data_IF_193642853474
#
_entry.id   IF_193642853474
#
_cell.length_a   1.000
_cell.length_b   1.000
_cell.length_c   1.000
_cell.angle_alpha   90.00
_cell.angle_beta   90.00
_cell.angle_gamma   90.00
#
_symmetry.space_group_name_H-M   'P 1'
#
loop_
_entity.id
_entity.type
_entity.pdbx_description
1 polymer ?
#
# COMPACT_ATOMS: atom_id res chain seq x y z
N UNK A 1 -11.56 11.61 -6.19
CA UNK A 1 -10.92 10.43 -6.16
C UNK A 1 -11.54 9.90 -4.69
N UNK A 2 -12.22 8.90 -4.48
CA UNK A 2 -12.77 8.29 -3.06
C UNK A 2 -11.89 7.44 -2.62
N UNK A 3 -12.06 7.69 -1.53
CA UNK A 3 -10.70 6.07 -0.86
C UNK A 3 -11.46 5.56 0.32
N UNK A 4 -11.56 4.00 -0.25
CA UNK A 4 -12.09 3.44 0.99
C UNK A 4 -11.32 2.47 1.64
N UNK A 5 -11.52 2.12 2.98
CA UNK A 5 -10.56 1.45 3.40
C UNK A 5 -11.12 -0.05 3.43
N UNK A 6 -10.40 -1.35 3.55
CA UNK A 6 -11.14 -2.39 3.31
C UNK A 6 -9.61 -3.30 4.92
N UNK A 7 -10.67 -4.13 5.35
CA UNK A 7 -9.88 -4.84 6.15
C UNK A 7 -10.51 -5.97 7.19
N UNK A 8 -10.41 -6.77 7.97
CA UNK A 8 -10.91 -7.76 8.50
C UNK A 8 -12.60 -7.44 8.40
N UNK A 9 -12.80 -6.13 9.51
CA UNK A 9 -14.17 -6.11 9.36
C UNK A 9 -14.42 -5.77 8.68
N UNK A 10 -14.27 -5.18 7.39
CA UNK A 10 -15.28 -5.21 6.12
C UNK A 10 -15.61 -6.39 5.55
N UNK A 11 -14.40 -7.43 5.32
CA UNK A 11 -14.64 -8.44 4.94
C UNK A 11 -15.81 -9.35 5.32
N UNK A 12 -16.02 -9.28 6.98
CA UNK A 12 -16.62 -10.17 7.98
C UNK A 12 -18.34 -9.43 7.37
N UNK A 13 -18.34 -8.47 6.85
CA UNK A 13 -19.53 -7.56 6.25
C UNK A 13 -20.49 -8.08 5.25
N UNK A 14 -19.16 -8.57 4.31
CA UNK A 14 -20.07 -8.51 2.97
C UNK A 14 -19.94 -9.95 2.61
N UNK A 15 -20.98 -10.68 1.44
CA UNK A 15 -20.70 -11.98 0.94
C UNK A 15 -19.33 -12.55 0.72
N UNK A 16 -18.87 -13.68 1.03
CA UNK A 16 -17.65 -14.38 0.61
C UNK A 16 -17.23 -14.15 -0.71
N UNK A 17 -18.58 -13.73 -1.85
CA UNK A 17 -18.46 -13.96 -3.30
C UNK A 17 -17.94 -12.46 -3.71
N UNK A 18 -17.92 -11.42 -2.76
CA UNK A 18 -17.94 -9.85 -2.90
C UNK A 18 -16.81 -9.80 -2.86
N UNK A 19 -16.02 -10.41 -2.00
CA UNK A 19 -14.59 -10.00 -1.55
C UNK A 19 -13.82 -11.03 -2.36
N UNK A 20 -14.13 -12.17 -2.53
CA UNK A 20 -13.60 -12.88 -3.54
C UNK A 20 -13.58 -11.89 -5.21
N UNK A 21 -14.53 -11.52 -5.60
CA UNK A 21 -14.70 -10.30 -6.64
C UNK A 21 -13.30 -8.97 -6.45
N UNK A 22 -13.79 -8.68 -5.08
CA UNK A 22 -12.88 -7.89 -4.35
C UNK A 22 -11.29 -7.88 -4.74
N UNK A 23 -11.31 -9.17 -4.65
CA UNK A 23 -9.59 -9.59 -4.55
C UNK A 23 -8.94 -9.58 -6.00
N UNK A 24 -10.12 -10.46 -7.01
CA UNK A 24 -9.87 -10.15 -8.57
C UNK A 24 -10.00 -8.73 -9.03
N UNK A 25 -10.58 -7.71 -8.79
CA UNK A 25 -10.36 -6.01 -9.03
C UNK A 25 -9.00 -5.90 -7.96
N UNK A 26 -8.89 -6.08 -7.15
CA UNK A 26 -7.40 -5.49 -6.59
C UNK A 26 -6.14 -6.06 -7.48
N UNK A 27 -6.48 -7.34 -7.82
CA UNK A 27 -5.32 -7.72 -8.93
C UNK A 27 -5.25 -7.49 -10.02
N UNK A 28 -6.10 -7.47 -10.65
CA UNK A 28 -6.27 -6.44 -12.32
C UNK A 28 -5.89 -5.26 -12.56
N UNK A 29 -6.10 -4.16 -11.47
CA UNK A 29 -4.86 -3.06 -10.86
C UNK A 29 -3.73 -3.48 -10.31
N UNK A 30 -3.39 -4.04 -9.90
CA UNK A 30 -1.90 -4.35 -9.42
C UNK A 30 -1.13 -4.53 -10.69
N UNK A 31 -1.85 -5.81 -11.62
CA UNK A 31 -1.73 -6.43 -13.08
C UNK A 31 -1.16 -5.11 -13.92
N UNK A 32 -2.02 -4.22 -13.99
CA UNK A 32 -1.84 -2.77 -14.86
C UNK A 32 -1.22 -1.56 -14.52
N UNK A 33 -0.83 -1.32 -13.01
CA UNK A 33 -0.18 -0.53 -12.19
C UNK A 33 1.33 -0.87 -12.83
N UNK A 34 2.16 -2.40 -12.53
CA UNK A 34 3.29 -3.00 -12.67
C UNK A 34 3.10 -3.92 -13.59
N UNK A 35 3.88 -3.34 -14.83
CA UNK A 35 3.97 -4.30 -16.02
C UNK A 35 5.12 -5.56 -16.29
N UNK A 36 5.58 -6.08 -14.50
CA UNK A 36 6.09 -7.11 -14.54
C UNK A 36 5.85 -8.52 -13.00
N UNK A 37 6.05 -9.13 -13.20
CA UNK A 37 5.98 -10.16 -12.32
C UNK A 37 5.08 -9.81 -11.17
N UNK A 38 3.73 -9.81 -10.96
CA UNK A 38 2.89 -9.93 -9.42
C UNK A 38 3.27 -11.35 -8.70
N UNK A 39 3.75 -11.35 -8.45
CA UNK A 39 4.05 -12.49 -7.12
C UNK A 39 3.04 -12.56 -6.16
N UNK A 40 1.84 -11.74 -6.44
CA UNK A 40 0.25 -11.81 -6.11
C UNK A 40 -0.56 -11.81 -6.24
N UNK A 41 -1.41 -13.41 -6.41
CA UNK A 41 -2.44 -14.47 -6.73
C UNK A 41 -3.30 -13.85 -6.29
N UNK A 42 -4.49 -13.30 -6.70
CA UNK A 42 -6.18 -12.52 -6.62
C UNK A 42 -6.38 -13.90 -5.44
N UNK A 43 -6.14 -14.88 -4.74
CA UNK A 43 -6.13 -15.99 -4.36
C UNK A 43 -5.51 -15.50 -2.48
N UNK A 44 -4.12 -14.73 -3.22
CA UNK A 44 -3.25 -13.92 -2.23
C UNK A 44 -4.02 -12.65 -1.16
N UNK A 45 -4.60 -12.10 -2.27
CA UNK A 45 -5.45 -11.28 -1.95
C UNK A 45 -6.54 -10.99 -1.32
N UNK A 46 -7.47 -12.61 -1.48
CA UNK A 46 -8.45 -12.69 -0.89
C UNK A 46 -7.79 -13.40 0.62
N UNK A 47 -7.35 -13.79 0.72
CA UNK A 47 -6.49 -14.52 1.98
C UNK A 47 -6.27 -13.03 3.16
N UNK A 48 -5.27 -12.27 2.53
CA UNK A 48 -5.08 -10.99 3.02
C UNK A 48 -6.12 -10.13 3.17
N UNK A 49 -7.21 -10.59 2.47
CA UNK A 49 -8.51 -9.29 3.00
C UNK A 49 -9.09 -9.98 4.41
N UNK A 50 -9.06 -11.52 4.46
CA UNK A 50 -9.60 -12.37 5.41
C UNK A 50 -8.69 -12.25 6.73
N UNK A 51 -7.42 -11.72 6.34
CA UNK A 51 -6.43 -12.05 8.13
C UNK A 51 -6.79 -9.92 8.58
N UNK A 52 -7.16 -10.16 10.13
CA UNK A 52 -7.25 -9.30 10.84
C UNK A 52 -5.77 -8.39 10.96
N UNK A 53 -4.37 -8.32 9.96
CA UNK A 53 -3.65 -7.94 10.17
C UNK A 53 -3.31 -7.05 9.46
N UNK A 54 -4.27 -7.40 7.83
CA UNK A 54 -3.91 -6.58 6.66
C UNK A 54 -5.45 -5.41 6.41
N UNK A 55 -4.40 -4.53 5.55
CA UNK A 55 -5.55 -3.54 5.57
C UNK A 55 -4.86 -3.09 3.83
N UNK A 56 -6.35 -2.56 3.18
CA UNK A 56 -6.09 -2.04 1.96
C UNK A 56 -6.56 -0.88 2.06
N UNK A 57 -5.84 -0.08 1.23
CA UNK A 57 -6.88 1.56 0.80
C UNK A 57 -6.71 1.76 -0.68
N UNK A 58 -7.95 1.85 -0.99
CA UNK A 58 -8.13 1.65 -2.59
C UNK A 58 -8.82 3.02 -2.56
N UNK A 59 -8.23 3.63 -3.53
CA UNK A 59 -8.39 4.88 -4.34
C UNK A 59 -9.39 4.55 -5.69
N UNK A 60 -10.78 5.11 -6.03
CA UNK A 60 -11.50 5.29 -6.88
C UNK A 60 -11.98 6.01 -7.95
N UNK A 61 -11.71 6.06 -8.90
CA UNK A 61 -12.53 7.04 -10.05
C UNK A 61 -13.64 7.16 -9.47
N UNK A 62 -14.78 8.24 -9.22
CA UNK A 62 -15.94 8.93 -8.83
C UNK A 62 -16.77 8.59 -10.08
N UNK A 63 -16.17 8.92 -11.52
CA UNK A 63 -17.01 8.61 -12.78
C UNK A 63 -17.38 7.27 -13.10
N UNK A 64 -16.92 6.05 -12.65
CA UNK A 64 -16.99 4.51 -12.86
C UNK A 64 -16.35 3.48 -12.22
N UNK A 65 -16.21 3.79 -11.47
CA UNK A 65 -15.73 3.28 -9.61
C UNK A 65 -14.46 2.22 -9.67
N UNK A 66 -13.87 2.56 -11.14
CA UNK A 66 -12.51 2.00 -11.49
C UNK A 66 -12.09 1.82 -9.79
N UNK A 67 -10.60 1.33 -9.56
CA UNK A 67 -10.06 1.21 -8.75
C UNK A 67 -8.62 1.75 -9.47
N UNK A 68 -8.08 3.08 -9.16
CA UNK A 68 -7.20 3.77 -9.77
C UNK A 68 -6.08 3.60 -9.35
N UNK A 69 -6.09 3.42 -7.84
CA UNK A 69 -4.92 3.04 -6.46
C UNK A 69 -4.87 2.11 -5.68
N UNK A 70 -4.36 1.72 -5.29
CA UNK A 70 -4.20 1.20 -3.72
C UNK A 70 -2.50 1.24 -2.91
N UNK A 71 -2.89 1.43 -1.61
CA UNK A 71 -1.87 0.59 -0.85
C UNK A 71 -2.33 0.27 0.55
N UNK A 72 -1.39 -1.72 0.51
CA UNK A 72 -1.52 -2.49 1.35
C UNK A 72 -1.00 -2.14 2.37
N UNK A 73 -1.23 -2.37 3.35
CA UNK A 73 -0.09 -2.53 5.08
C UNK A 73 -0.59 -3.77 5.74
N UNK A 74 0.36 -4.03 6.48
CA UNK A 74 -0.03 -4.69 7.25
C UNK A 74 0.16 -3.97 9.22
N UNK A 75 -0.44 -4.17 9.96
CA UNK A 75 -0.20 -4.04 11.10
C UNK A 75 -0.19 -5.03 12.32
N UNK A 76 0.97 -4.88 12.99
CA UNK A 76 0.87 -6.24 14.25
C UNK A 76 1.67 -5.21 15.43
N UNK A 77 0.77 -5.32 16.25
CA UNK A 77 0.94 -4.39 17.56
C UNK A 77 0.75 -3.48 17.51
N UNK A 78 1.72 -2.22 16.90
CA UNK A 78 1.69 -1.07 17.14
C UNK A 78 2.44 -0.59 15.58
N UNK A 79 3.18 -1.71 15.22
CA UNK A 79 4.15 -1.61 13.71
C UNK A 79 3.39 -1.52 12.62
N UNK A 80 3.54 -0.76 11.64
CA UNK A 80 2.74 -0.86 10.71
C UNK A 80 3.82 -0.78 9.45
N UNK A 81 3.36 -2.18 8.25
CA UNK A 81 4.58 -2.30 7.03
C UNK A 81 3.61 -1.55 5.95
N UNK A 82 4.22 -0.99 5.19
CA UNK A 82 3.70 -0.94 3.68
C UNK A 82 4.15 -1.66 3.02
N UNK A 83 3.49 -2.82 2.21
CA UNK A 83 3.74 -3.96 1.72
C UNK A 83 4.15 -3.56 -0.27
N UNK A 84 2.78 -2.48 -0.09
CA UNK A 84 2.43 -2.32 -1.61
C UNK A 84 1.95 -1.11 -2.17
N UNK A 85 2.22 -0.02 -2.71
CA UNK A 85 1.65 0.73 -3.34
C UNK A 85 1.70 1.26 -4.60
N UNK A 86 0.45 1.28 -5.18
CA UNK A 86 -0.13 1.61 -6.71
C UNK A 86 -0.56 2.66 -7.31
N UNK A 87 -0.29 2.99 -8.03
CA UNK A 87 -1.32 4.05 -9.31
C UNK A 87 -1.32 3.79 -10.79
N UNK A 88 -2.59 3.52 -11.27
CA UNK A 88 -2.64 3.36 -12.20
C UNK A 88 -1.85 4.15 -13.37
N UNK A 89 -0.77 3.91 -14.85
CA UNK A 89 0.07 4.96 -15.51
C UNK A 89 -0.83 6.14 -15.78
N UNK A 90 -2.24 6.10 -15.98
CA UNK A 90 -3.32 7.28 -17.00
C UNK A 90 -3.10 8.27 -15.65
N UNK A 91 -3.08 7.38 -14.34
CA UNK A 91 -3.67 8.62 -12.98
C UNK A 91 -2.26 8.86 -12.58
N UNK A 92 -0.86 8.47 -12.45
CA UNK A 92 0.51 9.07 -12.64
C UNK A 92 0.73 10.25 -12.70
N UNK A 93 1.40 10.94 -11.83
CA UNK A 93 1.92 12.54 -11.48
C UNK A 93 0.88 13.63 -11.33
N UNK A 94 -0.46 13.16 -10.70
CA UNK A 94 -1.16 14.13 -10.20
C UNK A 94 -1.54 14.13 -7.91
N UNK A 95 -0.24 13.46 -7.77
CA UNK A 95 -0.17 13.67 -6.14
C UNK A 95 -1.32 12.97 -5.42
N UNK A 96 -1.98 11.75 -6.11
CA UNK A 96 -3.00 10.84 -5.51
C UNK A 96 -2.20 9.53 -4.81
N UNK A 97 -0.78 9.38 -5.09
CA UNK A 97 -0.07 8.66 -3.99
C UNK A 97 0.28 9.35 -3.14
N UNK A 98 0.63 10.50 -3.14
CA UNK A 98 1.07 10.83 -1.63
C UNK A 98 -0.43 11.41 -0.72
N UNK A 99 -1.58 11.58 -1.51
CA UNK A 99 -3.10 11.67 -1.03
C UNK A 99 -3.13 10.09 -0.48
N UNK A 100 -2.94 8.87 -0.98
CA UNK A 100 -3.10 7.97 -0.77
C UNK A 100 -2.64 7.56 0.71
N UNK A 101 -1.35 7.54 0.64
CA UNK A 101 -0.35 7.24 1.52
C UNK A 101 -0.89 8.57 3.20
N UNK A 102 -0.77 10.05 2.67
CA UNK A 102 -1.35 10.59 3.98
C UNK A 102 -2.37 9.92 4.49
N UNK A 103 -3.67 9.49 3.95
CA UNK A 103 -4.81 9.27 4.17
C UNK A 103 -4.54 7.92 5.30
N UNK A 104 -4.24 6.88 4.88
CA UNK A 104 -3.88 6.02 5.41
C UNK A 104 -2.89 5.77 6.73
N UNK A 105 -2.09 6.84 7.10
CA UNK A 105 -1.00 7.33 7.77
C UNK A 105 -2.01 7.80 9.27
N UNK A 106 -2.81 8.69 8.80
CA UNK A 106 -3.34 9.17 9.25
C UNK A 106 -4.86 8.54 10.23
N UNK A 107 -5.07 6.99 9.48
CA UNK A 107 -5.83 6.19 10.22
C UNK A 107 -5.03 5.45 11.28
N UNK A 108 -3.57 5.25 10.81
CA UNK A 108 -2.97 4.73 11.39
C UNK A 108 -2.41 5.07 13.16
N UNK A 109 -2.29 6.31 12.66
CA UNK A 109 -2.01 7.01 14.05
C UNK A 109 -3.34 7.22 14.90
N UNK A 110 -4.51 7.54 14.10
CA UNK A 110 -5.99 7.22 14.98
C UNK A 110 -6.08 5.66 15.51
N UNK A 111 -5.46 4.84 14.95
CA UNK A 111 -5.53 3.25 15.51
C UNK A 111 -4.49 2.11 15.44
N UNK A 112 -3.74 2.92 16.50
CA UNK A 112 -2.86 2.42 17.46
C UNK A 112 -1.09 2.04 16.64
N UNK A 113 -1.34 2.30 15.25
CA UNK A 113 0.06 2.53 14.77
C UNK A 113 0.85 3.36 15.46
N UNK A 114 2.21 2.99 15.51
CA UNK A 114 3.08 4.35 16.18
C UNK A 114 4.13 4.34 15.18
N UNK A 115 4.66 3.23 14.53
CA UNK A 115 5.72 3.07 13.61
C UNK A 115 5.37 2.69 12.05
N UNK A 116 5.78 3.14 11.34
CA UNK A 116 5.61 2.96 10.14
C UNK A 116 6.89 2.68 9.25
N UNK A 117 7.18 1.40 8.67
CA UNK A 117 8.10 0.90 8.03
C UNK A 117 7.91 0.68 6.72
N UNK A 118 8.78 0.41 5.42
CA UNK A 118 8.70 0.51 4.19
C UNK A 118 10.15 0.08 3.54
N UNK A 119 10.21 -0.77 2.25
CA UNK A 119 11.01 -0.99 1.73
C UNK A 119 11.38 -0.37 0.46
N UNK A 120 12.23 0.27 -0.38
CA UNK A 120 12.01 0.36 -1.91
C UNK A 120 13.21 0.36 -2.30
N UNK A 121 12.99 0.02 -3.85
CA UNK A 121 14.40 -0.04 -4.66
C UNK A 121 15.34 1.58 -4.55
N UNK A 122 16.38 1.28 -4.15
CA UNK A 122 17.27 2.36 -4.48
C UNK A 122 17.42 3.76 -5.66
N UNK A 123 16.93 2.26 -6.79
CA UNK A 123 16.90 3.36 -8.02
C UNK A 123 15.31 3.85 -8.52
N UNK A 124 14.69 3.56 -7.45
CA UNK A 124 13.02 4.56 -7.44
C UNK A 124 13.20 5.49 -6.95
N UNK A 125 13.55 6.50 -7.46
CA UNK A 125 13.81 8.22 -7.21
C UNK A 125 12.32 8.81 -6.56
N UNK A 126 10.87 8.45 -7.82
CA UNK A 126 9.40 8.62 -7.51
C UNK A 126 9.05 8.17 -5.97
N UNK A 127 9.58 7.65 -5.46
CA UNK A 127 8.94 6.68 -4.44
C UNK A 127 9.50 7.22 -3.23
N UNK A 128 11.05 7.16 -3.35
CA UNK A 128 12.04 8.08 -2.57
C UNK A 128 11.48 9.82 -2.37
N UNK A 129 11.45 10.41 -2.97
CA UNK A 129 11.40 11.60 -2.84
C UNK A 129 9.65 11.35 -2.50
N UNK A 130 8.41 10.37 -2.71
CA UNK A 130 7.44 10.48 -1.99
C UNK A 130 7.16 9.78 -0.34
N UNK A 131 8.08 9.13 0.11
CA UNK A 131 8.16 9.21 1.48
C UNK A 131 8.81 10.14 2.07
N UNK A 132 9.94 10.41 1.70
CA UNK A 132 10.46 11.72 2.38
C UNK A 132 9.74 12.84 2.65
N UNK A 133 8.57 13.37 1.29
CA UNK A 133 7.59 14.34 1.69
C UNK A 133 6.73 14.11 2.33
N UNK A 134 7.05 12.85 3.00
CA UNK A 134 5.48 12.37 4.12
C UNK A 134 6.64 12.30 5.56
N UNK A 135 7.58 12.54 5.30
CA UNK A 135 8.13 12.78 6.54
C UNK A 135 8.61 11.58 6.91
N UNK A 136 8.96 10.27 5.79
CA UNK A 136 9.61 9.10 6.42
C UNK A 136 11.54 9.57 6.40
N UNK A 137 12.08 8.73 7.20
CA UNK A 137 13.76 8.67 7.22
C UNK A 137 14.39 7.78 6.98
N UNK A 138 15.36 7.30 6.20
CA UNK A 138 16.00 6.38 5.82
C UNK A 138 16.95 6.15 7.12
N UNK A 139 16.60 4.60 7.27
CA UNK A 139 17.11 3.97 8.55
C UNK A 139 18.19 3.17 8.13
N UNK A 140 17.99 1.97 7.03
CA UNK A 140 19.09 1.09 6.64
C UNK A 140 18.62 0.92 5.19
N UNK A 141 20.12 0.45 4.46
CA UNK A 141 20.25 -0.48 3.33
C UNK A 141 20.63 -1.26 3.32
N UNK A 142 19.95 -2.32 2.67
CA UNK A 142 20.47 -4.11 2.00
C UNK A 142 21.19 -3.95 0.46
N UNK A 143 22.04 -3.91 0.34
CA UNK A 143 23.20 -4.18 -0.80
C UNK A 143 22.72 -5.21 -1.50
N UNK A 144 22.23 -5.14 -3.04
CA UNK A 144 22.17 -6.59 -3.76
C UNK A 144 21.27 -7.46 -3.70
N UNK A 145 19.81 -6.12 -2.48
CA UNK A 145 19.12 -6.95 -2.37
C UNK A 145 17.90 -7.76 -3.41
N UNK A 146 18.10 -7.27 -4.27
CA UNK A 146 16.56 -7.82 -5.29
C UNK A 146 17.47 -8.56 -6.46
N UNK A 147 17.39 -9.66 -6.84
CA UNK A 147 18.55 -10.40 -7.24
C UNK A 147 18.47 -10.65 -9.00
N UNK A 148 17.58 -10.01 -9.57
CA UNK A 148 18.08 -9.74 -10.91
C UNK A 148 18.54 -8.68 -11.41
N UNK A 149 18.60 -7.49 -11.31
CA UNK A 149 19.34 -6.37 -11.32
C UNK A 149 20.43 -5.35 -9.98
N UNK A 150 20.42 -6.72 -8.86
CA UNK A 150 21.60 -6.39 -7.77
C UNK A 150 21.22 -4.77 -7.64
N UNK A 151 19.76 -4.59 -7.44
CA UNK A 151 19.12 -3.42 -6.62
C UNK A 151 19.71 -3.23 -5.42
N UNK A 152 19.57 -2.38 -4.58
CA UNK A 152 19.94 -2.10 -3.06
C UNK A 152 18.23 -1.95 -2.48
N UNK A 153 17.99 -2.81 -1.37
CA UNK A 153 16.42 -1.79 -0.33
C UNK A 153 16.96 -1.22 0.37
N UNK A 154 16.32 0.01 -0.05
CA UNK A 154 15.94 1.60 0.90
C UNK A 154 15.25 0.96 1.84
N UNK A 155 15.56 1.21 3.54
CA UNK A 155 14.19 1.28 4.64
C UNK A 155 14.29 2.47 4.97
N UNK A 156 12.86 3.04 4.82
CA UNK A 156 12.54 4.03 5.52
C UNK A 156 11.37 3.62 6.64
N UNK A 157 11.30 4.68 7.66
CA UNK A 157 10.45 4.13 8.94
C UNK A 157 9.89 6.09 8.86
N UNK A 158 8.64 5.68 9.87
CA UNK A 158 8.24 7.34 10.09
C UNK A 158 7.45 6.83 11.46
N UNK A 159 8.02 7.45 12.67
CA UNK A 159 6.96 7.45 13.70
C UNK A 159 5.69 8.30 13.79
N UNK A 160 4.81 7.67 14.20
CA UNK A 160 3.29 8.67 13.93
C UNK A 160 3.22 8.89 15.27
N UNK A 161 3.76 9.25 16.29
CA UNK A 161 3.10 9.65 17.42
C UNK A 161 3.67 11.37 17.41
N UNK A 162 4.80 11.29 16.48
CA UNK A 162 5.39 13.03 16.63
C UNK A 162 4.48 13.43 16.33
N UNK A 163 3.34 13.71 16.16
CA UNK A 163 2.78 15.16 15.46
C UNK A 163 1.20 15.33 16.27
N UNK A 164 1.91 15.91 17.60
CA UNK A 164 0.92 16.61 18.80
C UNK A 164 1.80 18.29 17.88
#
# INVERSE_FOLDING_TARGET
MQIDHLDYQWAKTQDPKDVGKMATDIHASLHQAFSTDLSWSANAIDASLNNPYHHFFIMRDPANLEIVGLAHFQLIFDEVELFNIAILPDYRRQGLSYRLLEEALLYFAQNKGKIVTLEVRSRNQAARQLYEKLAFKQIASRPNYYPVDLDDAIIYQRNLVDKI
#
